data_IF_623716829341
#
_entry.id   IF_623716829341
#
_cell.length_a   1.000
_cell.length_b   1.000
_cell.length_c   1.000
_cell.angle_alpha   90.00
_cell.angle_beta   90.00
_cell.angle_gamma   90.00
#
_symmetry.space_group_name_H-M   'P 1'
#
loop_
_entity.id
_entity.type
_entity.pdbx_description
1 polymer ?
#
# COMPACT_ATOMS: atom_id res chain seq x y z
N UNK A 1 15.33 9.74 17.83
CA UNK A 1 14.20 9.72 18.90
C UNK A 1 12.22 9.52 17.68
N UNK A 2 12.89 9.62 16.64
CA UNK A 2 11.58 9.69 15.74
C UNK A 2 11.11 8.43 14.75
N UNK A 3 12.09 7.62 14.97
CA UNK A 3 12.13 5.83 14.59
C UNK A 3 11.40 5.79 15.25
N UNK A 4 11.23 5.38 16.69
CA UNK A 4 10.39 4.49 17.47
C UNK A 4 8.76 4.66 17.57
N UNK A 5 8.49 5.67 17.15
CA UNK A 5 6.93 6.53 17.20
C UNK A 5 6.42 5.96 15.81
N UNK A 6 7.35 5.64 14.88
CA UNK A 6 6.39 5.46 13.72
C UNK A 6 5.83 3.22 13.31
N UNK A 7 7.03 3.18 14.17
CA UNK A 7 6.91 1.59 14.52
C UNK A 7 5.56 0.72 14.91
N UNK A 8 4.98 1.60 16.12
CA UNK A 8 3.85 1.52 17.08
C UNK A 8 2.54 1.68 16.57
N UNK A 9 2.76 2.86 15.26
CA UNK A 9 1.49 3.36 14.53
C UNK A 9 0.99 2.23 13.47
N UNK A 10 2.19 1.12 12.88
CA UNK A 10 1.80 0.34 12.27
C UNK A 10 1.25 -0.84 12.83
N UNK A 11 1.76 -1.40 13.80
CA UNK A 11 1.10 -2.26 14.75
C UNK A 11 0.13 -1.84 15.03
N UNK A 12 -0.10 -0.59 15.57
CA UNK A 12 -2.23 -0.45 15.93
C UNK A 12 -2.81 -0.87 14.82
N UNK A 13 -2.50 -0.03 13.47
CA UNK A 13 -3.18 -0.33 12.58
C UNK A 13 -3.87 -1.75 12.02
N UNK A 14 -2.88 -2.74 12.12
CA UNK A 14 -2.52 -3.92 11.79
C UNK A 14 -3.30 -4.43 12.96
N UNK A 15 -3.20 -4.17 14.05
CA UNK A 15 -4.08 -4.89 15.22
C UNK A 15 -5.62 -4.51 15.02
N UNK A 16 -5.71 -3.33 14.94
CA UNK A 16 -7.24 -2.58 14.67
C UNK A 16 -7.65 -3.17 13.41
N UNK A 17 -7.19 -3.48 12.40
CA UNK A 17 -7.90 -3.95 10.99
C UNK A 17 -8.01 -5.83 11.18
N UNK A 18 -7.13 -6.58 12.05
CA UNK A 18 -7.32 -7.77 12.60
C UNK A 18 -8.09 -7.98 13.47
N UNK A 19 -8.70 -6.64 14.71
CA UNK A 19 -9.66 -6.81 15.74
C UNK A 19 -11.59 -6.51 14.76
N UNK A 20 -11.10 -5.60 13.84
CA UNK A 20 -12.66 -5.29 12.91
C UNK A 20 -13.13 -6.51 12.17
N UNK A 21 -11.50 -7.38 11.60
CA UNK A 21 -12.18 -8.91 11.02
C UNK A 21 -12.76 -9.74 12.02
N UNK A 22 -11.93 -9.85 13.07
CA UNK A 22 -12.23 -10.73 13.57
C UNK A 22 -13.84 -10.37 13.92
N UNK A 23 -14.21 -9.31 14.72
CA UNK A 23 -15.58 -8.59 15.45
C UNK A 23 -16.74 -8.83 13.63
N UNK A 24 -16.28 -8.63 12.67
CA UNK A 24 -16.96 -9.00 11.72
C UNK A 24 -16.93 -10.22 11.09
N UNK A 25 -16.37 -11.31 11.67
CA UNK A 25 -16.38 -12.57 11.75
C UNK A 25 -17.79 -13.32 12.73
N UNK A 26 -17.56 -12.85 13.89
CA UNK A 26 -17.97 -13.48 14.95
C UNK A 26 -20.08 -12.35 14.69
N UNK A 27 -19.26 -10.84 14.49
CA UNK A 27 -20.76 -11.06 14.31
C UNK A 27 -22.05 -11.84 12.94
N UNK A 28 -21.04 -12.17 12.07
CA UNK A 28 -21.64 -13.40 10.86
C UNK A 28 -22.17 -14.83 11.76
N UNK A 29 -21.11 -15.32 12.54
CA UNK A 29 -21.30 -16.49 13.15
C UNK A 29 -22.74 -16.15 14.39
N UNK A 30 -22.81 -15.02 15.04
CA UNK A 30 -23.82 -14.88 15.62
C UNK A 30 -24.89 -14.61 15.04
N UNK A 31 -25.32 -13.97 13.61
CA UNK A 31 -25.98 -13.61 12.69
C UNK A 31 -26.34 -15.20 12.48
N UNK A 32 -25.93 -16.20 11.90
CA UNK A 32 -25.84 -17.10 10.89
C UNK A 32 -26.70 -18.31 12.22
N UNK A 33 -25.91 -18.09 13.61
CA UNK A 33 -26.61 -18.80 14.15
C UNK A 33 -28.05 -18.40 14.87
N UNK A 34 -28.09 -16.91 15.05
CA UNK A 34 -29.72 -16.84 15.45
C UNK A 34 -30.67 -17.11 14.48
N UNK A 35 -30.43 -16.89 13.15
CA UNK A 35 -30.82 -16.93 11.97
C UNK A 35 -31.48 -18.69 12.02
N UNK A 36 -30.39 -19.45 12.13
CA UNK A 36 -31.07 -21.06 12.36
C UNK A 36 -31.60 -21.30 13.43
N UNK A 37 -31.37 -20.58 14.76
CA UNK A 37 -32.38 -21.09 15.88
C UNK A 37 -33.68 -20.78 15.74
N UNK A 38 -33.96 -19.03 14.96
CA UNK A 38 -35.39 -19.22 14.42
C UNK A 38 -36.09 -20.01 13.89
N UNK A 39 -35.16 -20.22 12.52
CA UNK A 39 -35.74 -21.35 11.49
C UNK A 39 -35.91 -22.43 12.16
N UNK A 40 -35.22 -23.31 13.54
CA UNK A 40 -35.56 -24.42 14.33
C UNK A 40 -36.99 -24.39 15.12
N UNK A 41 -36.98 -23.43 15.64
CA UNK A 41 -38.45 -22.98 16.85
C UNK A 41 -39.61 -23.04 15.66
N UNK A 42 -39.14 -21.91 14.29
CA UNK A 42 -40.27 -22.08 13.44
C UNK A 42 -41.19 -23.43 12.59
N UNK A 43 -40.33 -24.51 12.19
CA UNK A 43 -40.50 -25.66 12.00
C UNK A 43 -40.78 -26.29 13.32
N UNK A 44 -40.56 -26.35 14.64
CA UNK A 44 -41.05 -27.26 15.33
C UNK A 44 -42.09 -26.37 15.93
N UNK A 45 -42.58 -25.51 15.23
CA UNK A 45 -44.36 -25.07 15.68
C UNK A 45 -45.01 -25.46 14.26
N UNK A 46 -44.34 -25.19 13.52
CA UNK A 46 -44.92 -25.94 12.25
C UNK A 46 -45.89 -27.26 12.21
N UNK A 47 -44.78 -27.85 12.93
CA UNK A 47 -44.87 -29.35 12.89
C UNK A 47 -46.08 -29.63 14.19
N UNK A 48 -45.88 -29.14 15.37
CA UNK A 48 -46.82 -29.44 16.43
C UNK A 48 -47.95 -28.84 16.13
N UNK A 49 -48.66 -27.64 15.46
CA UNK A 49 -49.71 -27.20 15.28
C UNK A 49 -50.58 -27.99 13.98
N UNK A 50 -49.57 -28.55 12.92
CA UNK A 50 -49.83 -29.97 12.21
C UNK A 50 -50.62 -30.61 13.00
N UNK A 51 -49.82 -31.46 13.33
CA UNK A 51 -50.21 -32.43 14.34
C UNK A 51 -51.36 -32.29 15.32
N UNK A 52 -51.68 -31.31 16.01
CA UNK A 52 -52.33 -30.28 16.67
C UNK A 52 -53.58 -30.79 15.63
N UNK A 53 -53.95 -30.03 14.43
CA UNK A 53 -55.02 -30.03 13.43
C UNK A 53 -55.03 -31.50 12.77
N UNK A 54 -54.46 -32.64 12.86
CA UNK A 54 -54.78 -33.63 12.52
C UNK A 54 -55.59 -34.71 13.89
N UNK A 55 -55.00 -34.57 14.70
CA UNK A 55 -55.64 -34.77 16.11
C UNK A 55 -57.08 -34.25 16.48
N UNK A 56 -57.73 -33.33 15.86
CA UNK A 56 -58.54 -32.47 15.94
C UNK A 56 -59.67 -33.50 14.89
N UNK A 57 -58.81 -33.43 13.36
CA UNK A 57 -59.72 -34.09 12.48
C UNK A 57 -59.72 -35.45 12.79
N UNK A 58 -59.15 -35.98 13.27
CA UNK A 58 -59.38 -37.71 13.87
C UNK A 58 -60.54 -37.37 15.07
N UNK A 59 -60.41 -36.71 16.16
CA UNK A 59 -61.23 -36.71 16.76
C UNK A 59 -62.97 -36.47 16.00
N UNK A 60 -63.13 -35.46 15.31
CA UNK A 60 -64.13 -35.16 14.66
C UNK A 60 -64.30 -36.45 13.85
N UNK A 61 -63.92 -37.42 12.93
CA UNK A 61 -64.06 -38.24 11.89
C UNK A 61 -64.29 -39.40 12.93
N UNK A 62 -63.30 -39.71 14.03
CA UNK A 62 -64.00 -41.25 14.92
C UNK A 62 -65.35 -40.57 15.46
N UNK A 63 -65.71 -39.62 15.72
CA UNK A 63 -67.11 -39.03 16.25
C UNK A 63 -68.69 -39.17 15.59
N UNK A 64 -67.97 -38.85 14.43
CA UNK A 64 -69.06 -38.88 13.22
C UNK A 64 -69.05 -40.69 12.37
N UNK A 65 -68.34 -41.42 12.32
CA UNK A 65 -68.13 -42.78 11.92
C UNK A 65 -68.57 -43.41 13.43
N UNK A 66 -68.33 -42.81 14.23
CA UNK A 66 -69.39 -43.48 15.56
C UNK A 66 -70.73 -43.30 15.76
N UNK A 67 -71.27 -42.53 15.65
CA UNK A 67 -72.39 -41.90 15.41
C UNK A 67 -73.10 -42.65 13.98
N UNK A 68 -72.42 -42.67 12.93
CA UNK A 68 -73.06 -43.63 11.27
C UNK A 68 -73.34 -44.69 11.79
N UNK A 69 -72.21 -45.30 12.61
CA UNK A 69 -71.91 -46.84 12.85
C UNK A 69 -73.02 -47.40 13.93
N UNK A 70 -73.22 -46.76 14.93
CA UNK A 70 -74.55 -46.53 15.93
C UNK A 70 -75.82 -46.77 15.34
N UNK A 71 -76.13 -45.41 14.35
CA UNK A 71 -77.38 -45.66 13.88
C UNK A 71 -77.48 -46.83 13.18
N UNK A 72 -76.64 -47.27 12.41
CA UNK A 72 -76.68 -48.07 11.12
C UNK A 72 -76.75 -49.50 12.00
N UNK A 73 -76.21 -49.71 13.23
CA UNK A 73 -76.74 -51.02 13.87
C UNK A 73 -78.22 -50.90 14.73
N UNK A 74 -78.53 -49.46 15.13
CA UNK A 74 -79.73 -49.27 15.45
C UNK A 74 -81.23 -49.87 14.53
N UNK A 75 -80.60 -49.09 13.52
CA UNK A 75 -81.91 -49.27 12.13
C UNK A 75 -81.97 -50.95 11.83
N UNK A 76 -80.73 -51.36 12.03
CA UNK A 76 -80.60 -52.93 10.63
C UNK A 76 -80.58 -54.28 11.90
N UNK A 77 -79.97 -53.59 13.04
CA UNK A 77 -79.92 -54.85 14.21
C UNK A 77 -78.52 -55.77 13.54
N UNK A 78 -77.70 -55.31 12.93
CA UNK A 78 -77.14 -56.20 12.15
C UNK A 78 -75.71 -55.45 12.93
N UNK A 79 -74.84 -56.29 13.31
CA UNK A 79 -74.02 -56.18 14.61
C UNK A 79 -72.42 -55.86 13.48
N UNK A 80 -72.49 -56.02 11.95
CA UNK A 80 -71.35 -55.64 10.91
C UNK A 80 -71.53 -54.24 10.98
N UNK A 81 -72.65 -53.20 11.05
CA UNK A 81 -72.54 -51.74 11.28
C UNK A 81 -71.99 -51.51 12.50
N UNK A 82 -71.56 -52.16 13.68
CA UNK A 82 -70.55 -51.19 14.72
C UNK A 82 -69.45 -51.24 14.31
N UNK A 83 -68.43 -51.85 13.12
CA UNK A 83 -67.41 -51.91 13.05
C UNK A 83 -66.56 -49.87 12.79
N UNK A 84 -67.61 -49.35 12.18
CA UNK A 84 -66.92 -48.02 12.26
C UNK A 84 -66.98 -47.81 13.67
N UNK A 85 -68.32 -47.89 14.26
CA UNK A 85 -68.49 -47.23 16.13
C UNK A 85 -67.10 -47.68 16.74
N UNK A 86 -67.13 -49.06 17.16
CA UNK A 86 -65.35 -49.89 17.91
C UNK A 86 -64.09 -49.03 17.16
N UNK A 87 -63.92 -49.17 16.05
CA UNK A 87 -63.27 -48.08 15.63
C UNK A 87 -62.91 -47.12 16.02
N UNK A 88 -63.83 -45.81 16.24
CA UNK A 88 -64.39 -44.56 17.08
C UNK A 88 -63.95 -44.80 18.05
N UNK A 89 -64.30 -45.44 19.26
CA UNK A 89 -64.43 -45.46 20.27
C UNK A 89 -62.89 -45.88 21.13
N UNK A 90 -61.64 -47.01 19.93
CA UNK A 90 -60.60 -47.18 19.81
C UNK A 90 -59.61 -46.21 19.96
N UNK A 91 -60.14 -45.43 18.77
CA UNK A 91 -59.32 -43.92 18.70
C UNK A 91 -59.63 -42.73 19.36
N UNK A 92 -60.65 -42.28 20.08
CA UNK A 92 -61.07 -41.45 20.66
C UNK A 92 -60.25 -40.71 22.06
N UNK A 93 -59.53 -41.94 22.84
CA UNK A 93 -58.95 -41.30 23.74
C UNK A 93 -57.58 -41.00 23.45
N UNK A 94 -56.79 -41.84 22.61
CA UNK A 94 -55.72 -41.89 22.43
C UNK A 94 -55.66 -40.44 21.80
N UNK A 95 -56.52 -40.37 21.10
CA UNK A 95 -56.41 -38.27 20.37
C UNK A 95 -56.78 -37.39 21.26
N UNK A 96 -57.26 -37.49 22.06
CA UNK A 96 -57.51 -36.52 23.05
C UNK A 96 -56.33 -36.20 24.00
N UNK A 97 -55.79 -37.11 24.78
CA UNK A 97 -54.17 -37.63 25.63
C UNK A 97 -53.50 -36.98 24.76
N UNK A 98 -53.52 -37.42 22.74
CA UNK A 98 -52.24 -36.59 22.42
C UNK A 98 -52.75 -34.89 21.90
N UNK A 99 -53.68 -34.95 21.85
CA UNK A 99 -53.85 -32.89 21.91
C UNK A 99 -53.77 -32.46 23.19
N UNK A 100 -54.27 -32.98 24.24
CA UNK A 100 -53.69 -32.49 25.65
C UNK A 100 -52.09 -32.44 25.40
N UNK A 101 -51.16 -33.51 25.56
CA UNK A 101 -50.29 -33.43 25.52
C UNK A 101 -49.84 -32.60 24.58
N UNK A 102 -49.61 -31.84 23.11
CA UNK A 102 -49.53 -31.40 22.46
C UNK A 102 -49.26 -29.92 23.21
N UNK A 103 -50.71 -29.59 24.16
CA UNK A 103 -51.21 -28.33 24.43
C UNK A 103 -50.12 -27.47 26.14
N UNK A 104 -49.51 -28.95 26.92
CA UNK A 104 -49.53 -28.70 27.91
C UNK A 104 -48.12 -27.26 28.32
N UNK A 105 -47.58 -27.03 27.55
CA UNK A 105 -46.63 -25.72 27.84
C UNK A 105 -46.85 -24.52 27.47
N UNK A 106 -47.68 -24.26 26.44
CA UNK A 106 -47.82 -23.14 25.06
C UNK A 106 -49.50 -23.11 25.10
N UNK A 107 -50.16 -23.47 25.76
CA UNK A 107 -51.42 -22.92 25.20
C UNK A 107 -52.27 -21.74 25.67
N UNK A 108 -52.94 -21.02 24.83
CA UNK A 108 -53.35 -20.06 25.00
C UNK A 108 -54.76 -20.82 26.42
N UNK A 109 -54.95 -19.54 27.04
CA UNK A 109 -56.23 -19.47 27.86
C UNK A 109 -57.37 -20.26 26.90
N UNK A 110 -57.48 -19.97 25.66
CA UNK A 110 -59.01 -19.90 25.24
C UNK A 110 -58.82 -21.32 24.59
N UNK A 111 -57.40 -21.82 23.94
CA UNK A 111 -57.19 -23.23 23.63
C UNK A 111 -57.47 -23.75 24.83
N UNK A 112 -57.07 -23.59 25.81
CA UNK A 112 -57.05 -25.04 27.19
C UNK A 112 -58.49 -25.24 27.39
N UNK A 113 -59.58 -23.78 27.40
CA UNK A 113 -60.78 -24.09 27.39
C UNK A 113 -61.71 -25.35 26.10
N UNK A 114 -61.09 -24.52 25.15
CA UNK A 114 -61.12 -25.62 23.52
C UNK A 114 -61.16 -26.90 24.38
N UNK A 115 -60.17 -27.04 24.33
CA UNK A 115 -59.44 -28.74 24.55
C UNK A 115 -60.38 -29.36 25.92
N UNK A 116 -60.59 -28.57 26.96
CA UNK A 116 -61.69 -29.26 27.57
C UNK A 116 -63.45 -29.65 27.20
N UNK A 117 -62.99 -28.48 26.87
CA UNK A 117 -64.65 -28.55 25.93
C UNK A 117 -64.60 -30.07 25.11
N UNK A 118 -63.80 -29.95 24.15
CA UNK A 118 -63.57 -30.80 23.03
C UNK A 118 -63.63 -32.62 23.59
N UNK A 119 -62.70 -32.38 24.56
CA UNK A 119 -62.75 -33.65 25.71
C UNK A 119 -64.21 -33.65 26.30
N UNK A 120 -64.47 -33.09 26.62
CA UNK A 120 -66.27 -33.59 27.72
C UNK A 120 -67.09 -33.99 26.77
N UNK A 121 -67.33 -33.11 25.46
CA UNK A 121 -68.08 -32.84 24.57
C UNK A 121 -68.04 -34.89 23.65
N UNK A 122 -66.94 -35.14 23.15
CA UNK A 122 -66.40 -36.07 22.79
C UNK A 122 -66.91 -37.56 23.60
N UNK A 123 -66.20 -37.40 24.78
CA UNK A 123 -66.68 -38.92 25.92
C UNK A 123 -68.49 -38.59 26.46
N UNK A 124 -68.94 -37.59 25.98
CA UNK A 124 -70.13 -37.35 26.32
C UNK A 124 -70.88 -37.98 25.26
N UNK A 125 -70.26 -37.74 23.66
CA UNK A 125 -71.17 -38.26 22.74
C UNK A 125 -70.94 -39.77 22.54
N UNK A 126 -69.79 -40.45 23.12
CA UNK A 126 -69.49 -41.92 23.30
C UNK A 126 -70.16 -42.57 24.02
N UNK A 127 -70.55 -42.28 25.25
CA UNK A 127 -70.90 -42.96 26.44
C UNK A 127 -72.51 -42.74 26.29
N UNK A 128 -73.24 -41.68 25.13
CA UNK A 128 -75.10 -42.02 24.76
C UNK A 128 -74.83 -42.91 23.79
N UNK A 129 -73.59 -42.71 22.68
CA UNK A 129 -73.81 -44.07 21.69
C UNK A 129 -73.56 -45.63 22.63
N UNK A 130 -72.54 -45.47 23.69
CA UNK A 130 -72.11 -47.02 24.28
C UNK A 130 -73.87 -47.02 25.14
N UNK A 131 -74.32 -46.65 25.41
CA UNK A 131 -75.55 -46.72 26.36
C UNK A 131 -76.84 -47.22 25.50
N UNK A 132 -76.99 -46.45 24.06
CA UNK A 132 -77.73 -47.06 23.42
C UNK A 132 -77.54 -48.08 22.44
N UNK A 133 -76.07 -48.46 22.39
CA UNK A 133 -75.90 -50.03 21.69
C UNK A 133 -76.03 -51.04 22.97
N UNK A 134 -75.78 -50.75 24.44
CA UNK A 134 -76.02 -51.68 25.12
C UNK A 134 -77.67 -51.98 25.95
N UNK A 135 -78.55 -50.93 25.34
CA UNK A 135 -80.24 -50.62 25.52
C UNK A 135 -80.54 -51.87 24.22
N UNK A 136 -80.35 -51.72 22.83
CA UNK A 136 -80.26 -52.58 22.02
C UNK A 136 -80.38 -54.17 22.24
N UNK A 137 -78.77 -54.56 22.88
CA UNK A 137 -78.01 -55.93 23.23
C UNK A 137 -79.09 -56.43 24.25
N UNK A 138 -79.34 -55.26 25.53
CA UNK A 138 -80.26 -55.83 26.23
C UNK A 138 -81.85 -56.00 25.91
N UNK A 139 -82.03 -55.74 24.60
CA UNK A 139 -83.23 -56.58 24.07
C UNK A 139 -84.72 -54.82 24.52
N UNK A 140 -83.60 -54.17 24.40
CA UNK A 140 -84.30 -52.69 24.75
C UNK A 140 -84.73 -51.90 23.84
N UNK A 141 -84.84 -52.06 22.42
CA UNK A 141 -84.91 -51.40 21.53
C UNK A 141 -85.67 -49.78 21.46
N UNK A 142 -87.16 -50.16 21.97
CA UNK A 142 -87.61 -48.89 22.56
C UNK A 142 -87.15 -47.78 23.08
N UNK A 143 -86.65 -48.29 23.91
CA UNK A 143 -85.56 -47.41 25.24
C UNK A 143 -84.23 -46.62 24.32
N UNK A 144 -83.92 -47.61 23.81
CA UNK A 144 -82.83 -47.39 22.87
C UNK A 144 -83.04 -45.84 21.83
N UNK A 145 -84.30 -46.35 21.01
CA UNK A 145 -84.51 -45.65 20.19
C UNK A 145 -85.22 -44.35 20.51
N UNK A 146 -85.77 -43.98 21.72
CA UNK A 146 -86.31 -43.23 22.44
C UNK A 146 -85.06 -41.69 22.77
N UNK A 147 -84.17 -42.76 23.21
CA UNK A 147 -82.92 -42.02 23.75
C UNK A 147 -82.39 -41.05 22.61
N UNK A 148 -82.10 -41.83 21.47
CA UNK A 148 -81.51 -41.36 20.68
C UNK A 148 -82.32 -39.83 19.67
N UNK A 149 -84.12 -40.28 19.89
CA UNK A 149 -84.65 -39.14 19.42
C UNK A 149 -85.07 -37.80 20.19
N UNK A 150 -83.83 -37.93 21.06
CA UNK A 150 -83.93 -36.72 21.95
C UNK A 150 -83.05 -35.53 21.58
N UNK A 151 -83.16 -34.85 21.24
CA UNK A 151 -82.20 -33.65 20.51
C UNK A 151 -80.91 -33.51 21.52
N UNK A 152 -80.95 -33.88 22.06
CA UNK A 152 -79.47 -33.86 23.07
C UNK A 152 -78.07 -34.12 22.07
N UNK A 153 -78.49 -35.47 21.80
CA UNK A 153 -77.35 -36.16 20.70
C UNK A 153 -76.67 -35.33 19.76
N UNK A 154 -77.96 -34.24 18.85
CA UNK A 154 -77.66 -33.37 18.51
C UNK A 154 -76.54 -32.45 18.39
N UNK A 155 -77.40 -31.75 19.70
CA UNK A 155 -76.86 -30.67 20.63
C UNK A 155 -75.38 -30.91 20.39
N UNK A 156 -75.21 -31.85 21.17
CA UNK A 156 -73.64 -32.34 22.01
C UNK A 156 -72.83 -32.51 20.37
N UNK A 157 -73.27 -33.03 19.64
CA UNK A 157 -72.11 -32.96 18.24
C UNK A 157 -72.26 -31.69 17.28
N UNK A 158 -73.21 -30.81 17.33
CA UNK A 158 -72.66 -29.53 17.08
C UNK A 158 -72.35 -28.60 17.57
N UNK A 159 -71.66 -28.91 18.81
CA UNK A 159 -71.16 -28.13 20.26
C UNK A 159 -69.82 -28.43 19.95
N UNK A 160 -69.68 -29.83 19.63
CA UNK A 160 -68.35 -30.20 19.78
C UNK A 160 -67.56 -29.61 18.15
N UNK A 161 -68.38 -29.76 17.22
CA UNK A 161 -68.27 -29.53 15.70
C UNK A 161 -67.46 -28.27 15.63
N UNK A 162 -68.20 -27.53 16.48
CA UNK A 162 -68.38 -25.73 17.00
C UNK A 162 -67.26 -25.79 17.73
N UNK A 163 -66.52 -26.18 18.86
CA UNK A 163 -65.32 -26.32 19.19
C UNK A 163 -64.16 -26.48 18.40
N UNK A 164 -64.64 -27.42 18.06
CA UNK A 164 -63.24 -28.65 17.09
C UNK A 164 -62.80 -27.22 16.09
N UNK A 165 -63.87 -26.71 15.16
CA UNK A 165 -63.69 -25.61 14.21
C UNK A 165 -63.30 -24.51 14.42
N UNK A 166 -63.44 -24.15 16.15
CA UNK A 166 -62.80 -22.46 16.48
C UNK A 166 -61.23 -23.08 16.88
N UNK A 167 -60.99 -24.36 17.74
CA UNK A 167 -59.95 -24.92 17.56
C UNK A 167 -59.13 -24.48 16.67
N UNK A 168 -59.42 -25.16 15.31
CA UNK A 168 -59.02 -25.33 13.96
C UNK A 168 -58.97 -23.82 13.73
N UNK A 169 -59.92 -23.23 13.15
CA UNK A 169 -59.51 -21.42 12.99
C UNK A 169 -58.64 -20.57 13.68
N UNK A 170 -57.65 -21.05 15.29
CA UNK A 170 -56.98 -20.92 16.09
C UNK A 170 -55.50 -21.05 15.21
N UNK A 171 -55.72 -22.49 15.12
CA UNK A 171 -54.40 -23.34 15.28
C UNK A 171 -53.93 -22.91 13.40
N UNK A 172 -54.90 -22.60 12.64
CA UNK A 172 -54.77 -22.16 10.99
C UNK A 172 -54.33 -20.94 10.91
N UNK A 173 -54.35 -20.20 11.60
CA UNK A 173 -54.18 -18.55 12.42
C UNK A 173 -52.48 -18.45 12.38
N UNK A 174 -52.20 -19.31 13.48
CA UNK A 174 -50.75 -19.55 14.28
C UNK A 174 -49.78 -19.97 12.58
N UNK A 175 -50.46 -20.97 12.17
CA UNK A 175 -50.08 -21.79 11.10
C UNK A 175 -49.42 -20.45 10.07
N UNK A 176 -50.57 -19.67 9.53
CA UNK A 176 -50.18 -18.43 8.37
C UNK A 176 -49.14 -17.68 8.93
N UNK A 177 -49.29 -17.23 10.41
CA UNK A 177 -48.53 -16.15 10.59
C UNK A 177 -46.93 -16.92 10.90
N UNK A 178 -46.70 -18.28 10.93
CA UNK A 178 -45.48 -19.09 10.86
C UNK A 178 -44.77 -18.90 9.67
N UNK A 179 -45.96 -19.50 8.75
CA UNK A 179 -45.41 -19.33 7.59
C UNK A 179 -44.89 -17.85 7.33
N UNK A 180 -46.05 -16.64 7.24
CA UNK A 180 -45.36 -15.58 6.35
C UNK A 180 -44.70 -14.58 7.06
N UNK A 181 -44.02 -15.30 8.64
CA UNK A 181 -43.13 -14.92 9.12
C UNK A 181 -41.17 -15.11 8.65
N UNK A 182 -41.37 -16.55 7.88
CA UNK A 182 -40.66 -17.17 7.17
C UNK A 182 -40.10 -16.42 6.28
N UNK A 183 -40.58 -15.86 5.34
CA UNK A 183 -40.00 -15.03 3.96
C UNK A 183 -39.97 -13.33 4.55
N UNK A 184 -40.31 -12.89 5.43
CA UNK A 184 -39.89 -12.00 6.12
C UNK A 184 -38.44 -11.68 6.65
N UNK A 185 -38.50 -12.91 7.70
CA UNK A 185 -36.92 -13.29 8.06
C UNK A 185 -35.67 -13.47 6.69
N UNK A 186 -36.24 -14.41 5.69
CA UNK A 186 -35.35 -14.54 4.64
C UNK A 186 -35.18 -13.68 4.26
N UNK A 187 -35.77 -12.32 3.70
CA UNK A 187 -35.24 -10.96 2.77
C UNK A 187 -34.57 -10.23 3.81
N UNK A 188 -34.61 -10.51 4.72
CA UNK A 188 -33.66 -9.54 5.81
C UNK A 188 -32.20 -9.85 5.89
N UNK A 189 -31.80 -11.70 6.31
CA UNK A 189 -30.49 -11.68 6.24
C UNK A 189 -29.76 -11.77 5.18
N UNK A 190 -30.04 -11.96 3.97
CA UNK A 190 -29.52 -11.73 2.52
C UNK A 190 -28.95 -10.44 2.63
N UNK A 191 -29.36 -9.38 2.76
CA UNK A 191 -28.57 -8.21 2.82
C UNK A 191 -27.65 -7.65 3.63
N UNK A 192 -28.37 -8.40 5.22
CA UNK A 192 -27.17 -8.09 6.26
C UNK A 192 -26.04 -8.82 6.09
N UNK A 193 -25.88 -10.08 5.08
CA UNK A 193 -24.43 -11.03 5.00
C UNK A 193 -23.41 -10.17 3.75
N UNK A 194 -24.56 -9.50 3.22
CA UNK A 194 -24.03 -8.97 1.57
C UNK A 194 -23.28 -7.42 2.30
N UNK A 195 -23.90 -6.65 2.83
CA UNK A 195 -23.37 -5.85 3.76
C UNK A 195 -22.01 -6.03 4.20
N UNK A 196 -21.81 -6.84 5.29
CA UNK A 196 -20.98 -7.44 6.02
C UNK A 196 -19.82 -7.94 5.33
N UNK A 197 -20.02 -8.90 4.03
CA UNK A 197 -19.16 -9.03 3.48
C UNK A 197 -18.47 -7.84 2.97
N UNK A 198 -19.08 -7.11 2.47
CA UNK A 198 -18.82 -6.28 1.36
C UNK A 198 -17.94 -5.04 2.62
N UNK A 199 -18.14 -4.69 3.48
CA UNK A 199 -17.48 -3.96 4.53
C UNK A 199 -15.84 -4.62 4.80
N UNK A 200 -15.74 -6.13 4.91
CA UNK A 200 -14.64 -7.22 5.23
C UNK A 200 -13.62 -6.82 4.02
N UNK A 201 -14.79 -6.85 2.18
CA UNK A 201 -13.27 -6.55 1.54
C UNK A 201 -13.05 -5.34 1.35
N UNK A 202 -13.97 -4.21 1.98
CA UNK A 202 -13.42 -2.82 1.32
C UNK A 202 -12.27 -2.55 2.95
N UNK A 203 -12.31 -3.32 4.12
CA UNK A 203 -11.19 -3.04 5.02
C UNK A 203 -9.99 -4.13 4.70
N UNK A 204 -10.32 -5.12 3.80
CA UNK A 204 -9.14 -6.32 3.42
C UNK A 204 -8.69 -5.49 2.27
N UNK A 205 -9.19 -4.47 1.37
CA UNK A 205 -8.40 -3.80 0.32
C UNK A 205 -7.62 -2.49 1.15
N UNK A 206 -8.45 -1.96 1.48
CA UNK A 206 -7.55 -0.67 2.36
C UNK A 206 -6.57 -1.35 3.17
N UNK A 207 -6.35 -2.13 4.22
CA UNK A 207 -5.36 -2.36 4.91
C UNK A 207 -4.51 -2.66 3.66
N UNK A 208 -4.81 -3.26 2.80
CA UNK A 208 -3.44 -4.06 1.48
C UNK A 208 -3.24 -3.12 1.07
N UNK A 209 -3.79 -1.62 0.94
CA UNK A 209 -3.71 -0.73 0.26
C UNK A 209 -2.13 0.02 1.12
N UNK A 210 -2.41 0.49 2.50
CA UNK A 210 -2.13 0.38 3.50
C UNK A 210 -0.48 -0.01 4.19
N UNK A 211 -0.64 -1.73 3.81
CA UNK A 211 0.83 -2.36 3.88
C UNK A 211 1.69 -1.90 2.72
N UNK A 212 1.16 -2.15 0.91
CA UNK A 212 2.11 -1.75 0.45
C UNK A 212 2.39 0.12 0.19
N UNK A 213 1.85 0.69 0.44
CA UNK A 213 2.29 1.88 0.79
C UNK A 213 3.43 2.28 1.95
N UNK A 214 3.25 1.49 3.08
CA UNK A 214 4.48 1.59 4.10
C UNK A 214 5.59 0.45 3.33
N UNK A 215 5.79 -0.34 2.73
CA UNK A 215 6.61 -1.00 2.02
C UNK A 215 7.28 -0.42 0.79
N UNK A 216 6.85 0.59 0.00
CA UNK A 216 7.32 1.52 -0.63
C UNK A 216 8.52 2.59 -0.20
N UNK A 217 7.78 3.07 1.09
CA UNK A 217 7.96 4.26 1.41
C UNK A 217 9.46 3.30 2.10
N UNK A 218 9.50 2.13 2.82
CA UNK A 218 10.36 1.65 3.18
C UNK A 218 11.73 1.34 2.26
N UNK A 219 11.29 0.76 1.01
CA UNK A 219 11.97 0.62 -0.12
C UNK A 219 12.78 1.85 -0.42
N UNK A 220 12.05 3.04 -0.74
CA UNK A 220 12.58 4.35 -1.17
C UNK A 220 13.70 4.95 -0.51
N UNK A 221 13.56 4.91 0.73
CA UNK A 221 14.20 5.22 1.73
C UNK A 221 15.44 4.47 1.93
N UNK A 222 15.51 2.79 1.79
CA UNK A 222 16.98 2.36 1.54
C UNK A 222 17.43 2.46 0.12
N UNK A 223 17.09 2.53 -0.73
CA UNK A 223 18.13 3.16 -2.09
C UNK A 223 18.88 4.29 -1.86
N UNK A 224 17.89 5.65 -1.09
CA UNK A 224 18.54 6.84 -0.72
C UNK A 224 19.69 6.71 0.07
N UNK A 225 19.42 5.52 1.11
CA UNK A 225 20.46 5.63 1.68
C UNK A 225 21.70 4.60 1.39
N UNK A 226 21.75 4.20 0.52
CA UNK A 226 23.02 3.28 -0.49
C UNK A 226 23.36 3.88 -1.21
N UNK A 227 22.40 5.14 -2.33
CA UNK A 227 22.97 5.95 -3.37
C UNK A 227 23.73 6.96 -1.81
N UNK A 228 23.47 7.64 -0.95
CA UNK A 228 24.36 8.33 -0.45
C UNK A 228 25.58 7.93 -0.03
N UNK A 229 25.87 6.59 0.90
CA UNK A 229 26.53 6.01 1.43
C UNK A 229 27.87 5.92 -0.02
N UNK A 230 27.58 5.80 -1.12
CA UNK A 230 28.28 5.29 -2.51
C UNK A 230 28.72 6.36 -3.22
N UNK A 231 27.62 7.75 -3.22
CA UNK A 231 28.03 9.35 -3.35
C UNK A 231 29.41 9.12 -2.36
N UNK A 232 28.92 9.48 -1.26
CA UNK A 232 30.15 9.69 -0.63
C UNK A 232 31.71 8.92 -0.11
N UNK A 233 31.23 7.27 -0.32
CA UNK A 233 33.00 6.31 -1.18
C UNK A 233 33.47 7.53 -2.24
N UNK A 234 32.73 7.58 -3.01
CA UNK A 234 33.28 8.36 -4.51
C UNK A 234 33.91 9.23 -4.20
N UNK A 235 33.58 10.41 -3.23
CA UNK A 235 34.07 11.46 -2.77
C UNK A 235 35.55 11.35 -1.99
N UNK A 236 35.22 10.20 -1.26
CA UNK A 236 36.16 9.81 -0.46
C UNK A 236 37.59 9.62 -1.51
N UNK A 237 37.32 8.93 -2.38
CA UNK A 237 38.25 8.42 -3.60
C UNK A 237 39.17 8.90 -4.40
N UNK A 238 38.43 9.82 -4.67
CA UNK A 238 38.32 10.94 -5.44
C UNK A 238 39.52 12.22 -4.82
N UNK A 239 39.16 12.58 -3.24
CA UNK A 239 40.37 13.02 -2.60
C UNK A 239 41.55 12.04 -2.27
N UNK A 240 41.55 11.03 -2.22
CA UNK A 240 42.73 10.08 -1.93
C UNK A 240 43.37 10.21 -3.20
N UNK A 241 42.91 9.83 -4.54
CA UNK A 241 43.56 9.90 -5.83
C UNK A 241 44.29 11.18 -5.98
N UNK A 242 43.93 12.13 -5.42
CA UNK A 242 44.58 13.99 -5.75
C UNK A 242 45.25 13.80 -5.20
N UNK A 243 45.46 13.39 -3.56
CA UNK A 243 46.67 12.90 -2.82
C UNK A 243 47.83 12.34 -3.40
N UNK A 244 47.38 11.20 -3.92
CA UNK A 244 48.34 10.42 -4.67
C UNK A 244 48.78 11.32 -5.82
N UNK A 245 48.04 11.42 -6.72
CA UNK A 245 49.33 12.48 -7.77
C UNK A 245 49.72 13.18 -7.11
N UNK A 246 49.60 14.36 -6.15
CA UNK A 246 50.39 14.99 -5.80
C UNK A 246 51.96 14.57 -5.03
N UNK A 247 51.93 13.07 -4.73
CA UNK A 247 53.21 12.75 -4.18
C UNK A 247 53.60 11.96 -5.18
N UNK A 248 53.05 11.81 -6.32
CA UNK A 248 53.89 11.48 -7.52
C UNK A 248 54.39 12.55 -8.32
N UNK A 249 53.89 13.60 -8.35
CA UNK A 249 54.64 15.02 -8.81
C UNK A 249 55.70 15.35 -8.13
N UNK A 250 55.62 15.08 -6.43
CA UNK A 250 56.74 15.65 -5.62
C UNK A 250 57.98 14.53 -5.94
N UNK A 251 57.58 13.24 -5.83
CA UNK A 251 58.46 11.95 -6.73
C UNK A 251 59.39 12.38 -7.86
N UNK A 252 58.52 12.87 -8.51
CA UNK A 252 58.88 12.96 -10.10
C UNK A 252 60.48 14.39 -9.96
N UNK A 253 59.28 14.96 -8.82
CA UNK A 253 60.14 16.55 -8.83
C UNK A 253 61.67 15.77 -7.97
N UNK A 254 61.60 15.30 -7.07
CA UNK A 254 63.04 14.63 -6.52
C UNK A 254 63.84 13.88 -7.12
N UNK A 255 63.48 12.94 -8.42
CA UNK A 255 64.21 12.63 -8.94
C UNK A 255 64.79 12.95 -10.09
N UNK A 256 64.40 14.08 -10.67
CA UNK A 256 65.03 15.37 -11.77
C UNK A 256 65.99 16.23 -11.05
N UNK A 257 65.87 16.62 -9.67
CA UNK A 257 66.89 17.36 -9.06
C UNK A 257 68.00 16.30 -8.82
N UNK A 258 67.50 15.35 -7.81
CA UNK A 258 68.82 14.22 -7.42
C UNK A 258 69.92 14.23 -9.01
N UNK A 259 69.30 13.96 -9.94
CA UNK A 259 69.68 14.00 -11.63
C UNK A 259 71.00 14.94 -11.87
N UNK A 260 71.30 16.03 -11.18
CA UNK A 260 72.16 17.05 -11.82
C UNK A 260 73.11 17.50 -10.57
N UNK A 261 72.48 16.42 -9.20
CA UNK A 261 73.17 16.91 -8.21
C UNK A 261 74.75 16.99 -7.98
N UNK A 262 75.27 16.56 -9.19
CA UNK A 262 76.80 15.94 -9.42
C UNK A 262 77.13 16.33 -11.03
N UNK A 263 76.61 17.10 -11.64
CA UNK A 263 76.29 17.54 -13.53
C UNK A 263 76.21 18.99 -12.94
N UNK A 264 77.36 19.99 -12.66
CA UNK A 264 77.06 21.45 -13.24
C UNK A 264 76.89 21.67 -14.55
N UNK A 265 77.02 21.34 -15.29
CA UNK A 265 76.56 21.36 -16.95
C UNK A 265 75.15 21.02 -17.13
N UNK A 266 74.48 20.33 -16.24
CA UNK A 266 72.83 19.77 -16.18
C UNK A 266 72.25 20.85 -15.59
N UNK A 267 72.67 21.52 -14.73
CA UNK A 267 72.03 22.32 -13.59
C UNK A 267 71.06 22.92 -14.24
N UNK A 268 71.04 23.81 -15.28
CA UNK A 268 70.24 24.48 -15.82
C UNK A 268 68.84 24.16 -16.53
N UNK A 269 69.24 22.73 -17.03
CA UNK A 269 68.21 22.07 -17.93
C UNK A 269 67.15 21.61 -16.80
N UNK A 270 67.71 21.02 -16.13
CA UNK A 270 67.27 20.65 -14.46
C UNK A 270 65.92 21.60 -13.94
N UNK A 271 66.83 22.58 -13.51
CA UNK A 271 65.87 23.22 -13.02
C UNK A 271 64.76 23.96 -13.95
N UNK A 272 65.23 24.26 -15.16
CA UNK A 272 63.98 23.99 -16.52
C UNK A 272 62.98 22.93 -16.12
N UNK A 273 63.18 21.80 -16.07
CA UNK A 273 62.55 20.46 -16.29
C UNK A 273 61.71 21.05 -14.69
N UNK A 274 62.14 20.89 -13.30
CA UNK A 274 61.53 20.98 -12.42
C UNK A 274 60.78 22.07 -12.33
N UNK A 275 60.77 23.77 -12.98
CA UNK A 275 59.80 24.68 -13.01
C UNK A 275 58.53 24.19 -13.44
N UNK A 276 58.82 23.43 -14.82
CA UNK A 276 58.04 23.28 -15.48
C UNK A 276 56.72 21.91 -14.83
N UNK A 277 57.81 20.75 -13.95
CA UNK A 277 56.82 19.75 -13.49
C UNK A 277 55.73 20.36 -12.16
N UNK A 278 56.34 21.49 -11.68
CA UNK A 278 55.36 22.12 -10.35
C UNK A 278 54.06 22.77 -11.40
N UNK A 279 55.00 23.99 -12.54
CA UNK A 279 53.49 24.65 -13.31
C UNK A 279 52.27 23.10 -13.79
N UNK A 280 52.49 22.23 -13.87
CA UNK A 280 51.62 21.23 -14.43
C UNK A 280 51.10 20.75 -13.16
N UNK A 281 51.71 20.29 -12.17
CA UNK A 281 51.23 20.59 -10.53
C UNK A 281 49.97 21.35 -10.19
N UNK A 282 50.18 22.77 -10.21
CA UNK A 282 49.18 24.01 -9.99
C UNK A 282 48.43 23.86 -11.18
N UNK A 283 48.66 23.69 -12.12
CA UNK A 283 47.37 23.20 -13.26
C UNK A 283 46.35 22.12 -13.11
N UNK A 284 46.82 21.48 -12.52
CA UNK A 284 45.93 20.52 -11.97
C UNK A 284 45.14 20.42 -10.73
N UNK A 285 45.72 20.79 -9.70
CA UNK A 285 45.42 21.18 -8.42
C UNK A 285 44.24 22.09 -8.99
N UNK A 286 44.27 23.20 -10.00
CA UNK A 286 43.19 24.30 -9.93
C UNK A 286 42.44 23.50 -11.09
N UNK A 287 42.47 22.49 -11.77
CA UNK A 287 41.68 21.82 -12.24
C UNK A 287 40.90 21.03 -11.77
N UNK A 288 40.88 20.13 -10.52
CA UNK A 288 39.93 19.50 -9.72
C UNK A 288 38.93 20.23 -8.79
N UNK A 289 38.75 21.84 -8.75
CA UNK A 289 37.96 22.34 -7.50
C UNK A 289 36.67 21.91 -7.86
N UNK A 290 36.24 21.43 -8.86
CA UNK A 290 34.31 21.25 -8.96
C UNK A 290 34.16 20.03 -9.38
N UNK A 291 33.79 19.37 -9.08
CA UNK A 291 33.42 17.65 -8.85
C UNK A 291 32.22 16.99 -9.91
N UNK A 292 31.31 18.54 -10.47
CA UNK A 292 30.19 18.03 -11.45
C UNK A 292 30.43 18.46 -12.82
N UNK A 293 31.58 19.70 -12.84
CA UNK A 293 32.52 19.94 -14.00
C UNK A 293 33.78 20.56 -13.88
N UNK A 294 35.03 19.31 -14.40
CA UNK A 294 36.02 20.19 -13.88
C UNK A 294 36.49 21.18 -15.01
N UNK A 295 36.03 22.67 -14.42
CA UNK A 295 36.29 24.18 -14.74
C UNK A 295 37.27 24.84 -14.03
N UNK A 296 38.12 25.41 -14.21
CA UNK A 296 38.65 26.65 -13.80
C UNK A 296 38.83 28.10 -14.38
N UNK A 297 38.54 28.77 -13.34
CA UNK A 297 38.55 30.28 -13.60
C UNK A 297 39.97 30.53 -14.34
N UNK A 298 39.85 31.54 -15.25
CA UNK A 298 41.37 31.73 -16.08
C UNK A 298 41.68 33.01 -15.02
N UNK A 299 41.09 33.86 -14.46
CA UNK A 299 41.61 34.84 -13.64
C UNK A 299 42.90 33.97 -12.34
N UNK A 300 42.13 33.00 -12.12
CA UNK A 300 42.73 32.14 -10.35
C UNK A 300 44.25 31.70 -11.31
N UNK A 301 44.03 31.02 -12.23
CA UNK A 301 45.51 30.38 -13.26
C UNK A 301 46.16 31.70 -13.66
N UNK A 302 45.97 32.81 -13.95
CA UNK A 302 46.96 33.39 -14.01
C UNK A 302 47.53 33.85 -12.91
N UNK A 303 46.90 34.36 -11.58
CA UNK A 303 47.17 35.10 -10.68
C UNK A 303 48.23 33.91 -9.81
N UNK A 304 47.75 32.60 -9.81
CA UNK A 304 49.23 31.22 -9.41
C UNK A 304 49.92 31.13 -9.82
N UNK A 305 50.10 31.51 -11.13
CA UNK A 305 51.16 31.18 -12.50
C UNK A 305 52.11 32.20 -11.60
N UNK A 306 51.60 33.41 -11.65
CA UNK A 306 52.42 34.88 -11.21
C UNK A 306 52.43 34.81 -9.55
N UNK A 307 52.14 34.47 -8.63
CA UNK A 307 52.24 34.90 -7.57
C UNK A 307 53.41 34.45 -6.72
N UNK A 308 54.21 33.01 -7.64
CA UNK A 308 55.59 32.87 -6.98
C UNK A 308 56.50 34.27 -7.05
N UNK A 309 56.63 34.70 -8.08
CA UNK A 309 57.65 35.99 -8.34
C UNK A 309 57.12 37.23 -7.91
N UNK A 310 55.97 37.94 -7.51
CA UNK A 310 55.22 39.21 -7.36
C UNK A 310 55.95 39.33 -5.76
N UNK A 311 56.51 40.46 -5.89
CA UNK A 311 56.84 41.80 -4.79
C UNK A 311 56.45 42.95 -4.97
N UNK A 312 57.00 43.58 -3.99
CA UNK A 312 56.90 44.77 -3.88
C UNK A 312 57.67 45.77 -5.15
N UNK A 313 58.81 45.32 -5.92
CA UNK A 313 59.56 45.81 -7.12
C UNK A 313 58.69 44.91 -8.11
N UNK A 314 58.16 43.77 -8.40
CA UNK A 314 57.72 43.02 -9.47
C UNK A 314 56.25 43.32 -9.50
N UNK A 315 55.88 44.13 -10.35
CA UNK A 315 53.92 44.15 -9.96
C UNK A 315 53.44 43.67 -11.55
N UNK A 316 52.25 42.97 -11.06
CA UNK A 316 51.70 42.84 -12.59
C UNK A 316 50.43 43.40 -12.28
N UNK A 317 49.52 43.93 -13.42
CA UNK A 317 48.35 43.90 -13.20
C UNK A 317 47.42 43.01 -14.42
N UNK A 318 46.31 42.56 -13.10
CA UNK A 318 45.51 41.27 -14.31
C UNK A 318 43.89 41.83 -14.07
N UNK A 319 43.22 42.01 -15.67
CA UNK A 319 42.30 42.63 -15.87
C UNK A 319 41.69 41.70 -16.89
N UNK A 320 39.91 41.15 -16.36
CA UNK A 320 39.06 40.89 -17.59
C UNK A 320 38.13 40.36 -16.87
N UNK A 321 37.29 39.81 -17.55
CA UNK A 321 35.76 38.96 -17.67
C UNK A 321 35.98 37.97 -16.70
N UNK A 322 34.83 37.49 -15.86
CA UNK A 322 35.17 36.06 -15.23
C UNK A 322 34.84 34.59 -16.28
N UNK A 323 35.80 34.20 -16.65
CA UNK A 323 36.33 33.11 -17.71
C UNK A 323 36.37 31.78 -17.06
N UNK A 324 35.65 30.83 -17.34
CA UNK A 324 35.69 29.32 -17.42
C UNK A 324 36.06 28.39 -17.88
N UNK A 325 37.14 27.94 -17.79
CA UNK A 325 38.15 27.06 -19.24
C UNK A 325 37.99 25.88 -18.47
N UNK A 326 37.59 24.84 -19.36
CA UNK A 326 37.40 23.22 -19.68
C UNK A 326 38.56 22.81 -19.02
N UNK A 327 38.94 21.81 -18.44
CA UNK A 327 40.19 21.29 -17.30
C UNK A 327 41.20 20.52 -18.17
N UNK A 328 40.75 20.58 -19.80
CA UNK A 328 41.62 20.35 -21.03
C UNK A 328 42.55 21.08 -21.70
N UNK A 329 42.02 22.47 -21.15
CA UNK A 329 42.76 23.80 -21.43
C UNK A 329 43.53 24.32 -20.39
N UNK A 330 43.25 23.66 -19.61
CA UNK A 330 43.97 24.61 -17.94
C UNK A 330 45.20 24.48 -17.99
N UNK A 331 45.46 23.19 -18.09
CA UNK A 331 47.11 22.05 -18.02
C UNK A 331 48.38 22.67 -19.06
N UNK A 332 47.74 23.05 -20.85
CA UNK A 332 48.34 23.55 -21.36
C UNK A 332 48.27 25.10 -21.36
N UNK A 333 47.74 25.76 -20.90
CA UNK A 333 48.35 27.00 -20.90
C UNK A 333 48.86 27.70 -19.49
N UNK A 334 48.32 26.98 -18.27
CA UNK A 334 49.01 26.86 -17.56
C UNK A 334 50.83 26.94 -17.87
N UNK A 335 51.08 26.29 -18.41
CA UNK A 335 52.76 25.93 -18.96
C UNK A 335 52.97 27.19 -19.78
N UNK A 336 52.05 27.67 -20.35
CA UNK A 336 52.48 28.37 -21.53
C UNK A 336 52.49 30.16 -20.44
N UNK A 337 51.72 30.43 -19.64
CA UNK A 337 51.65 31.31 -18.88
C UNK A 337 53.18 31.24 -17.67
N UNK A 338 53.28 30.30 -17.68
CA UNK A 338 54.67 29.51 -16.61
C UNK A 338 55.90 30.03 -17.47
N UNK A 339 56.15 30.08 -18.49
CA UNK A 339 57.13 29.75 -19.38
C UNK A 339 56.99 31.80 -19.61
N UNK A 340 56.22 31.95 -19.60
CA UNK A 340 55.47 33.46 -20.24
C UNK A 340 56.43 34.12 -18.68
N UNK A 341 56.06 34.03 -17.42
CA UNK A 341 56.14 34.10 -15.91
C UNK A 341 58.16 34.22 -16.22
N UNK A 342 58.41 33.12 -16.26
CA UNK A 342 59.87 33.10 -16.15
C UNK A 342 61.11 33.77 -16.97
N UNK A 343 60.60 33.60 -18.16
CA UNK A 343 60.99 35.20 -19.05
C UNK A 343 61.03 36.32 -18.53
N UNK A 344 59.65 36.67 -17.96
CA UNK A 344 59.72 37.94 -17.91
C UNK A 344 60.68 38.19 -16.45
N UNK A 345 61.02 37.24 -15.53
CA UNK A 345 61.66 37.05 -14.59
C UNK A 345 63.58 37.19 -14.92
N UNK A 346 63.79 36.23 -16.02
CA UNK A 346 64.98 36.53 -16.46
C UNK A 346 65.50 37.25 -17.72
N UNK A 347 64.27 37.38 -18.20
CA UNK A 347 64.88 38.62 -19.66
C UNK A 347 64.23 39.71 -19.55
N UNK A 348 62.90 39.66 -19.40
CA UNK A 348 61.43 40.53 -19.67
C UNK A 348 61.49 41.79 -18.39
N UNK A 349 60.39 42.04 -18.64
CA UNK A 349 60.07 43.13 -17.86
C UNK A 349 60.54 42.99 -16.25
N UNK A 350 60.23 42.34 -15.84
CA UNK A 350 60.96 41.93 -14.05
C UNK A 350 62.18 41.69 -14.09
N UNK A 351 62.72 41.52 -14.92
CA UNK A 351 64.15 41.56 -15.36
C UNK A 351 64.81 42.99 -15.13
N UNK A 352 64.22 43.78 -15.62
CA UNK A 352 64.21 45.45 -16.05
C UNK A 352 63.70 46.44 -15.18
N UNK A 353 63.18 46.28 -14.53
CA UNK A 353 62.52 47.15 -13.72
C UNK A 353 61.00 47.55 -14.48
N UNK A 354 60.42 46.41 -15.00
CA UNK A 354 59.24 47.33 -15.78
C UNK A 354 57.97 46.23 -15.80
N UNK A 355 56.77 46.75 -15.64
CA UNK A 355 55.63 45.78 -15.67
C UNK A 355 54.96 44.87 -16.00
N UNK A 356 54.15 43.92 -15.95
CA UNK A 356 53.18 42.95 -17.20
C UNK A 356 52.48 43.45 -16.73
N UNK A 357 51.00 43.33 -17.67
CA UNK A 357 49.56 43.66 -17.83
C UNK A 357 49.31 42.54 -18.32
N UNK A 358 48.60 41.67 -17.86
CA UNK A 358 47.69 40.66 -18.41
C UNK A 358 46.24 41.05 -18.49
N UNK A 359 45.68 41.38 -19.68
CA UNK A 359 44.40 41.41 -20.30
C UNK A 359 44.04 40.38 -20.83
N UNK A 360 42.21 40.42 -21.01
CA UNK A 360 41.55 38.90 -21.82
C UNK A 360 40.09 39.67 -22.09
N UNK A 361 39.34 39.10 -23.28
CA UNK A 361 38.54 39.62 -23.63
C UNK A 361 37.58 38.69 -24.44
N UNK A 362 36.11 38.05 -23.91
CA UNK A 362 35.39 37.24 -24.60
C UNK A 362 35.17 37.22 -25.92
N UNK A 363 35.37 36.48 -27.08
CA UNK A 363 34.79 36.96 -28.21
C UNK A 363 34.30 35.54 -28.78
N UNK A 364 33.17 35.21 -29.02
CA UNK A 364 32.46 34.60 -29.94
C UNK A 364 32.90 32.89 -29.42
N UNK A 365 32.78 32.63 -27.91
CA UNK A 365 33.03 31.11 -27.80
C UNK A 365 34.41 31.11 -27.75
N UNK A 366 35.22 32.28 -27.89
CA UNK A 366 36.62 31.83 -27.53
C UNK A 366 37.28 33.08 -26.52
N UNK A 367 38.73 33.02 -25.85
CA UNK A 367 38.99 34.00 -25.12
C UNK A 367 40.15 34.79 -25.82
N UNK A 368 40.77 35.49 -25.75
CA UNK A 368 41.94 36.29 -26.45
C UNK A 368 42.45 36.71 -25.11
N UNK A 369 44.03 36.31 -24.39
CA UNK A 369 44.42 36.95 -23.62
C UNK A 369 45.44 37.62 -24.50
N UNK A 370 45.89 38.74 -23.67
CA UNK A 370 47.11 39.26 -24.33
C UNK A 370 47.97 39.50 -22.92
N UNK A 371 48.75 39.35 -23.07
CA UNK A 371 50.06 39.27 -22.40
C UNK A 371 51.30 40.56 -22.38
N UNK A 372 51.60 41.53 -22.06
CA UNK A 372 52.38 42.56 -22.40
C UNK A 372 53.44 42.67 -21.61
N UNK A 373 54.82 42.91 -21.76
CA UNK A 373 55.72 43.26 -21.08
C UNK A 373 56.14 44.60 -21.31
N UNK A 374 56.49 45.44 -20.19
CA UNK A 374 56.72 47.31 -20.54
C UNK A 374 58.45 46.95 -20.04
N UNK A 375 58.94 48.10 -20.55
CA UNK A 375 60.45 48.43 -19.94
C UNK A 375 61.43 47.51 -20.13
N UNK A 376 61.23 46.37 -21.47
CA UNK A 376 62.39 45.26 -22.30
C UNK A 376 62.78 46.30 -23.35
N UNK A 377 64.33 46.17 -22.99
CA UNK A 377 65.43 46.92 -24.08
C UNK A 377 64.97 46.45 -25.33
N UNK A 378 65.00 46.60 -26.27
CA UNK A 378 64.61 46.28 -27.83
C UNK A 378 65.53 45.65 -28.46
N UNK A 379 65.29 44.06 -28.45
CA UNK A 379 65.57 42.79 -29.02
C UNK A 379 65.47 42.20 -30.27
N UNK A 380 66.38 42.44 -30.76
CA UNK A 380 66.30 41.56 -32.77
C UNK A 380 65.76 40.06 -32.04
N UNK A 381 64.34 40.29 -33.08
CA UNK A 381 63.91 38.56 -32.60
C UNK A 381 64.98 37.44 -32.35
N UNK A 382 65.08 37.05 -31.82
CA UNK A 382 66.20 35.72 -31.17
C UNK A 382 65.98 34.72 -32.78
N UNK A 383 67.29 34.58 -33.37
CA UNK A 383 67.74 33.68 -34.25
C UNK A 383 67.84 31.94 -34.18
N UNK A 384 67.46 32.23 -32.58
CA UNK A 384 67.32 30.51 -32.15
C UNK A 384 66.19 30.12 -31.69
N UNK A 385 64.98 29.45 -32.44
CA UNK A 385 64.27 28.88 -31.57
C UNK A 385 64.32 27.81 -30.58
N UNK A 386 64.78 28.10 -28.98
CA UNK A 386 64.90 27.58 -27.61
C UNK A 386 63.61 26.99 -27.57
N UNK A 387 63.78 26.07 -26.69
CA UNK A 387 62.87 24.93 -26.24
C UNK A 387 61.41 25.86 -25.82
N UNK A 388 61.21 26.98 -24.76
CA UNK A 388 60.04 27.49 -24.73
C UNK A 388 59.08 28.40 -26.09
N UNK A 389 59.69 28.57 -27.40
CA UNK A 389 59.13 28.11 -28.37
C UNK A 389 58.49 27.18 -29.01
N UNK A 390 59.07 25.93 -28.74
CA UNK A 390 58.70 24.64 -29.44
C UNK A 390 57.53 24.32 -27.89
N UNK A 391 57.56 24.60 -27.03
CA UNK A 391 56.33 24.28 -25.74
C UNK A 391 55.48 24.97 -25.95
N UNK A 392 55.50 26.50 -26.29
CA UNK A 392 54.27 27.09 -27.05
C UNK A 392 53.71 26.70 -28.29
N UNK A 393 54.53 26.60 -28.94
CA UNK A 393 53.75 25.60 -30.05
C UNK A 393 52.21 24.44 -30.06
N UNK A 394 53.66 23.55 -28.94
CA UNK A 394 52.74 22.30 -28.89
C UNK A 394 51.97 22.37 -27.52
N UNK A 395 51.28 23.57 -27.05
CA UNK A 395 50.54 23.87 -26.00
C UNK A 395 49.29 24.42 -26.86
N UNK A 396 49.26 25.62 -27.86
CA UNK A 396 48.42 26.34 -28.81
C UNK A 396 47.73 24.92 -29.32
N UNK A 397 48.09 23.36 -30.05
CA UNK A 397 47.88 22.43 -30.42
C UNK A 397 47.27 21.62 -29.38
N UNK A 398 47.20 21.86 -28.30
CA UNK A 398 46.86 20.95 -27.26
C UNK A 398 45.33 21.48 -26.70
N UNK A 399 45.48 23.01 -26.64
CA UNK A 399 43.85 23.50 -25.73
C UNK A 399 43.35 23.91 -27.84
N UNK A 400 43.87 23.59 -28.98
CA UNK A 400 43.39 23.76 -30.09
C UNK A 400 42.95 25.62 -30.79
N UNK A 401 43.85 26.47 -30.26
CA UNK A 401 44.23 27.65 -30.64
C UNK A 401 45.49 27.96 -30.89
N UNK A 402 45.68 29.08 -31.10
CA UNK A 402 47.07 29.99 -31.32
C UNK A 402 47.70 30.93 -30.22
N UNK A 403 49.08 31.00 -30.63
CA UNK A 403 49.88 32.05 -29.77
C UNK A 403 50.71 32.40 -30.78
N UNK A 404 50.79 34.06 -30.77
CA UNK A 404 51.43 34.90 -31.56
C UNK A 404 52.55 35.67 -30.65
N UNK A 405 53.46 36.23 -31.04
CA UNK A 405 54.45 36.74 -30.02
C UNK A 405 55.20 37.98 -31.20
N UNK A 406 54.92 39.40 -30.38
CA UNK A 406 55.53 40.45 -30.98
C UNK A 406 56.81 40.77 -30.03
N UNK A 407 57.73 41.45 -30.48
CA UNK A 407 58.88 42.34 -29.77
C UNK A 407 59.00 43.75 -30.66
N UNK A 408 58.34 44.12 -29.82
CA UNK A 408 58.43 45.89 -30.21
C UNK A 408 59.17 46.82 -29.33
N UNK A 409 59.36 48.02 -29.63
CA UNK A 409 60.96 48.88 -28.85
C UNK A 409 60.21 48.86 -27.11
N UNK A 410 59.30 49.07 -27.05
CA UNK A 410 58.12 49.31 -26.10
C UNK A 410 58.20 48.48 -25.31
N UNK A 411 58.57 47.05 -25.65
CA UNK A 411 57.87 45.96 -25.00
C UNK A 411 57.70 44.63 -25.48
N UNK A 412 57.77 43.59 -24.91
CA UNK A 412 56.62 42.31 -25.49
C UNK A 412 55.52 42.18 -25.67
N UNK A 413 54.63 41.99 -26.72
CA UNK A 413 53.34 41.15 -26.41
C UNK A 413 53.02 39.68 -27.18
N UNK A 414 52.47 38.89 -25.89
CA UNK A 414 51.71 37.64 -26.24
C UNK A 414 50.29 37.96 -26.51
N UNK A 415 49.94 37.26 -27.46
CA UNK A 415 48.63 37.47 -28.03
C UNK A 415 48.36 35.61 -28.29
N UNK A 416 47.31 35.09 -27.10
CA UNK A 416 46.85 33.51 -26.91
C UNK A 416 45.28 33.99 -27.09
N UNK A 417 44.99 32.88 -27.87
CA UNK A 417 43.63 32.46 -28.51
C UNK A 417 43.05 31.10 -28.49
N UNK A 418 42.04 30.76 -27.11
CA UNK A 418 42.01 29.70 -27.14
C UNK A 418 40.20 29.60 -26.87
N UNK A 419 39.80 28.58 -27.91
CA UNK A 419 37.65 27.90 -27.47
C UNK A 419 37.59 27.43 -26.24
N UNK A 420 36.31 28.12 -25.87
CA UNK A 420 35.99 28.19 -24.78
C UNK A 420 34.64 26.91 -24.76
N UNK A 421 33.81 26.53 -25.76
CA UNK A 421 33.52 25.32 -26.28
C UNK A 421 33.67 23.83 -26.37
N UNK A 422 33.78 23.13 -26.45
CA UNK A 422 34.41 21.96 -26.89
C UNK A 422 35.29 21.27 -28.09
#
# INVERSE_FOLDING_TARGET
MTFALRDRGFRWVNLALLATIGAAMLALIFLVYKTVEAERAQRAQVEKTSEILDQLRRIGRATLNGETGQRGYLITLDRRYLVPYEAGQEQIDPALDRLRALLQDVATPRQTELVDEIEALARAKFREMDDSVSMVEEGRLLDARRAVLTDEGVETMERLARAIREMEEIENGILTDAIANTSRSEGRVLPLLGALLFLLILAMIGGGRLVSRAARAEAEAAQAAALGEARDRADLLARELNHRVKNLFAVVLAIVQMSARDKPEAKEVTESIAQRIRALLTAHEVSQGELERPVASLQQLIETSLAPYRSSSQTAQIDGPEVMLPAKRVTPLGLVLHELTTNAVKYGAWANGGQILVDWEELDNRVRLNWRETGVPAQETPDRKGFGSLLMTSAARQFGGSIEREFGRDGIVVRIDLPLGD
#
